data_IF_725415830096
#
_entry.id   IF_725415830096
#
_cell.length_a   1.000
_cell.length_b   1.000
_cell.length_c   1.000
_cell.angle_alpha   90.00
_cell.angle_beta   90.00
_cell.angle_gamma   90.00
#
_symmetry.space_group_name_H-M   'P 1'
#
loop_
_entity.id
_entity.type
_entity.pdbx_description
1 polymer ?
#
# COMPACT_ATOMS: atom_id res chain seq x y z
N UNK A 1 -31.05 54.71 37.27
CA UNK A 1 -30.52 54.51 38.51
C UNK A 1 -31.05 53.12 39.15
N UNK A 2 -30.84 51.79 38.64
CA UNK A 2 -29.66 50.97 39.48
C UNK A 2 -29.96 50.51 40.89
N UNK A 3 -30.67 49.04 41.08
CA UNK A 3 -29.67 47.90 40.96
C UNK A 3 -30.60 46.88 41.43
N UNK A 4 -29.96 45.88 40.91
CA UNK A 4 -29.93 44.23 41.28
C UNK A 4 -30.84 43.63 42.12
N UNK A 5 -31.08 42.43 41.77
CA UNK A 5 -31.27 41.03 42.20
C UNK A 5 -30.86 39.91 41.44
N UNK A 6 -29.89 38.72 41.51
CA UNK A 6 -29.69 37.67 40.86
C UNK A 6 -29.90 36.98 41.28
N UNK A 7 -30.74 35.68 41.10
CA UNK A 7 -29.97 34.44 41.78
C UNK A 7 -30.37 33.58 40.31
N UNK A 8 -29.16 32.63 40.85
CA UNK A 8 -28.92 31.43 39.84
C UNK A 8 -29.59 29.94 40.49
N UNK A 9 -30.23 28.95 39.53
CA UNK A 9 -30.34 27.73 40.05
C UNK A 9 -29.37 27.29 39.59
N UNK A 10 -28.82 26.30 40.46
CA UNK A 10 -27.65 25.56 39.73
C UNK A 10 -27.95 23.76 40.27
N UNK A 11 -27.81 23.08 39.61
CA UNK A 11 -27.72 21.36 39.67
C UNK A 11 -28.35 20.65 40.47
N UNK A 12 -29.19 19.85 39.59
CA UNK A 12 -28.82 18.06 40.17
C UNK A 12 -28.84 17.10 38.90
N UNK A 13 -27.57 16.66 38.73
CA UNK A 13 -27.77 15.45 38.37
C UNK A 13 -26.70 14.41 38.45
N UNK A 14 -27.52 12.96 38.92
CA UNK A 14 -26.44 12.50 39.84
C UNK A 14 -25.15 11.50 39.25
N UNK A 15 -24.07 11.45 39.53
CA UNK A 15 -23.15 10.81 39.31
C UNK A 15 -23.03 8.78 39.23
N UNK A 16 -23.35 8.29 38.25
CA UNK A 16 -23.42 7.00 38.06
C UNK A 16 -22.00 6.41 37.28
N UNK A 17 -21.00 5.70 38.00
CA UNK A 17 -20.10 5.24 37.85
C UNK A 17 -20.35 3.46 37.04
N UNK A 18 -19.63 3.08 36.17
CA UNK A 18 -19.30 1.86 35.77
C UNK A 18 -18.11 1.64 34.83
N UNK A 19 -17.38 0.38 36.16
CA UNK A 19 -15.60 0.60 35.50
C UNK A 19 -15.48 -0.62 34.68
N UNK A 20 -15.28 -1.01 33.10
CA UNK A 20 -14.71 -1.91 32.65
C UNK A 20 -14.03 -1.05 31.42
N UNK A 21 -12.96 -0.76 31.85
CA UNK A 21 -11.61 -0.72 31.42
C UNK A 21 -10.42 -1.89 31.45
N UNK A 22 -10.72 -3.07 30.38
CA UNK A 22 -9.72 -3.75 30.30
C UNK A 22 -9.40 -3.92 28.77
N UNK A 23 -7.66 -3.24 29.39
CA UNK A 23 -7.35 -3.45 27.99
C UNK A 23 -6.74 -4.49 27.54
N UNK A 24 -6.15 -4.78 26.28
CA UNK A 24 -5.36 -5.92 25.91
C UNK A 24 -4.30 -4.69 24.73
N UNK A 25 -3.13 -4.55 25.05
CA UNK A 25 -1.66 -4.82 24.41
C UNK A 25 -2.01 -5.72 23.54
N UNK A 26 -1.46 -6.02 22.50
CA UNK A 26 -0.72 -7.05 21.52
C UNK A 26 -0.62 -8.21 22.10
N UNK A 27 -1.75 -8.91 21.08
CA UNK A 27 -1.39 -10.26 20.07
C UNK A 27 -1.44 -10.11 18.49
N UNK A 28 -0.80 -9.94 17.52
CA UNK A 28 -1.36 -10.77 16.30
C UNK A 28 -1.14 -12.28 16.36
N UNK A 29 -1.74 -12.88 15.57
CA UNK A 29 -1.17 -14.46 15.56
C UNK A 29 -1.55 -14.17 14.12
N UNK A 30 -0.59 -14.93 13.22
CA UNK A 30 -0.33 -15.03 12.02
C UNK A 30 -1.27 -15.74 11.34
N UNK A 31 -1.86 -15.15 9.76
CA UNK A 31 -2.37 -15.90 8.81
C UNK A 31 -1.31 -17.32 8.10
N UNK A 32 -1.34 -18.36 8.82
CA UNK A 32 -1.09 -19.59 8.17
C UNK A 32 -2.13 -20.02 7.41
N UNK A 33 -2.59 -20.65 6.39
CA UNK A 33 -3.43 -21.30 6.20
C UNK A 33 -4.49 -20.38 5.34
N UNK A 34 -4.12 -20.23 3.99
CA UNK A 34 -5.28 -20.56 3.00
C UNK A 34 -5.30 -21.83 2.30
N UNK A 35 -6.40 -22.94 2.39
CA UNK A 35 -6.12 -24.44 1.92
C UNK A 35 -5.98 -24.48 0.70
N UNK A 36 -5.65 -25.31 0.17
CA UNK A 36 -6.30 -25.88 -1.05
C UNK A 36 -7.71 -25.99 -1.70
N UNK A 37 -7.95 -25.43 -2.49
CA UNK A 37 -9.17 -26.15 -3.63
C UNK A 37 -9.46 -25.17 -4.93
N UNK A 38 -9.07 -26.08 -5.93
CA UNK A 38 -9.42 -25.54 -7.18
C UNK A 38 -8.44 -25.13 -8.31
N UNK A 39 -7.18 -26.92 -7.80
CA UNK A 39 -6.93 -27.09 -9.36
C UNK A 39 -7.01 -27.85 -9.82
N UNK A 40 -8.32 -28.32 -11.22
CA UNK A 40 -8.64 -29.04 -11.56
C UNK A 40 -9.43 -28.15 -12.63
N UNK A 41 -9.09 -27.77 -13.72
CA UNK A 41 -9.43 -27.42 -15.28
C UNK A 41 -8.15 -27.17 -15.86
N UNK A 42 -8.13 -27.65 -17.03
CA UNK A 42 -6.91 -27.29 -18.01
C UNK A 42 -6.06 -27.90 -18.18
N UNK A 43 -6.05 -29.48 -18.01
CA UNK A 43 -5.12 -30.30 -18.90
C UNK A 43 -6.11 -31.13 -19.57
N UNK A 44 -6.15 -31.23 -20.62
CA UNK A 44 -6.16 -32.01 -22.19
C UNK A 44 -6.60 -31.22 -23.16
N UNK A 45 -5.62 -31.01 -24.17
CA UNK A 45 -5.34 -31.85 -25.75
C UNK A 45 -3.73 -31.74 -25.93
N UNK A 46 -3.58 -32.76 -25.86
CA UNK A 46 -2.44 -33.49 -26.53
C UNK A 46 -2.85 -34.58 -27.38
N UNK A 47 -2.64 -34.49 -29.01
CA UNK A 47 -2.57 -35.59 -30.16
C UNK A 47 -1.68 -34.22 -31.18
N UNK A 48 -0.70 -34.25 -31.32
CA UNK A 48 0.00 -35.13 -32.27
C UNK A 48 -0.78 -35.71 -34.14
N UNK A 49 0.35 -34.55 -34.79
CA UNK A 49 0.80 -35.07 -36.29
C UNK A 49 2.13 -35.75 -37.05
N UNK A 50 2.56 -36.12 -36.16
CA UNK A 50 4.35 -36.90 -36.79
C UNK A 50 4.04 -37.07 -38.53
N UNK A 51 4.81 -36.44 -39.44
CA UNK A 51 5.16 -37.21 -40.29
C UNK A 51 6.95 -36.56 -40.40
N UNK A 52 7.69 -37.98 -40.98
CA UNK A 52 8.96 -37.64 -40.87
C UNK A 52 9.46 -37.63 -42.47
N UNK A 53 10.59 -37.14 -43.12
CA UNK A 53 11.29 -37.51 -43.43
C UNK A 53 12.98 -37.08 -43.31
N UNK A 54 13.85 -38.67 -43.26
CA UNK A 54 15.31 -38.62 -43.44
C UNK A 54 15.63 -38.74 -44.27
N UNK A 55 16.90 -37.60 -44.19
CA UNK A 55 18.40 -37.96 -44.87
C UNK A 55 19.39 -37.28 -44.47
N UNK A 56 20.57 -37.70 -44.26
CA UNK A 56 22.08 -36.74 -44.68
C UNK A 56 22.61 -36.44 -43.31
N UNK A 57 23.39 -37.63 -42.89
CA UNK A 57 24.37 -36.89 -41.68
C UNK A 57 25.34 -36.03 -42.33
N UNK A 58 25.58 -35.30 -42.16
CA UNK A 58 27.21 -34.25 -41.63
C UNK A 58 27.16 -33.73 -40.30
N UNK A 59 28.45 -34.60 -39.93
CA UNK A 59 29.25 -34.14 -38.45
C UNK A 59 29.83 -32.62 -38.49
N UNK A 60 29.30 -31.31 -38.13
CA UNK A 60 30.04 -30.73 -38.11
C UNK A 60 29.72 -29.47 -36.27
N UNK A 61 31.14 -29.73 -35.18
CA UNK A 61 31.11 -29.35 -33.99
C UNK A 61 31.05 -27.52 -34.62
N UNK A 62 30.10 -26.86 -33.62
CA UNK A 62 29.85 -25.84 -33.96
C UNK A 62 30.51 -25.22 -32.36
N UNK A 63 31.76 -25.34 -32.02
CA UNK A 63 32.26 -24.13 -31.00
C UNK A 63 31.70 -23.20 -30.75
N UNK A 64 31.19 -22.54 -30.11
CA UNK A 64 30.25 -21.07 -29.63
C UNK A 64 31.19 -19.98 -29.60
N UNK A 65 31.87 -19.54 -30.71
CA UNK A 65 33.39 -19.00 -30.47
C UNK A 65 32.63 -17.34 -29.47
N UNK A 66 33.14 -17.43 -28.48
CA UNK A 66 33.43 -15.95 -27.66
C UNK A 66 34.01 -15.05 -28.43
N UNK A 67 33.18 -14.72 -28.69
CA UNK A 67 33.63 -13.26 -29.52
C UNK A 67 34.84 -12.26 -28.76
N UNK A 68 36.12 -12.61 -28.91
CA UNK A 68 37.45 -12.23 -27.99
C UNK A 68 36.92 -10.76 -29.07
N UNK A 69 36.86 -9.53 -27.87
CA UNK A 69 36.77 -8.34 -28.28
C UNK A 69 38.59 -8.05 -27.85
N UNK A 70 38.90 -7.78 -28.75
CA UNK A 70 40.34 -7.15 -29.15
C UNK A 70 40.57 -5.64 -28.34
N UNK A 71 40.30 -5.78 -26.51
CA UNK A 71 40.62 -5.23 -26.07
C UNK A 71 41.74 -5.00 -25.34
N UNK A 72 42.71 -3.93 -24.87
CA UNK A 72 43.55 -3.99 -24.21
C UNK A 72 44.02 -4.31 -23.14
N UNK A 73 44.98 -5.20 -23.03
CA UNK A 73 45.41 -6.58 -21.92
C UNK A 73 45.32 -5.24 -20.83
N UNK A 74 45.27 -6.18 -19.60
CA UNK A 74 44.29 -5.82 -18.80
C UNK A 74 45.10 -6.53 -17.21
N UNK A 75 45.76 -5.52 -16.27
CA UNK A 75 46.29 -6.04 -14.93
C UNK A 75 45.22 -5.66 -13.82
N UNK A 76 44.83 -6.75 -13.10
CA UNK A 76 43.87 -6.69 -11.80
C UNK A 76 45.34 -6.72 -10.71
N UNK A 77 44.85 -5.35 -9.78
CA UNK A 77 46.28 -5.10 -8.76
C UNK A 77 45.04 -5.04 -7.07
N UNK A 78 45.30 -6.14 -6.34
CA UNK A 78 45.09 -6.25 -4.99
C UNK A 78 45.06 -6.47 -4.10
N UNK A 79 44.85 -6.71 -2.62
CA UNK A 79 45.64 -6.81 -1.91
C UNK A 79 45.39 -7.92 -1.19
N UNK A 80 46.31 -9.06 -0.59
CA UNK A 80 46.16 -10.21 -0.19
C UNK A 80 47.45 -10.31 0.84
N UNK A 81 46.89 -10.56 1.51
CA UNK A 81 47.32 -10.46 3.44
C UNK A 81 48.51 -9.66 3.50
N UNK A 82 47.80 -8.26 3.19
CA UNK A 82 48.78 -7.34 3.77
C UNK A 82 49.51 -6.52 2.15
N UNK A 83 49.91 -7.76 1.33
CA UNK A 83 50.79 -7.09 -0.43
C UNK A 83 49.66 -6.53 -1.51
N UNK A 84 50.32 -5.75 -1.91
CA UNK A 84 49.55 -5.80 -3.19
C UNK A 84 50.38 -6.65 -4.47
N UNK A 85 49.03 -7.37 -4.91
CA UNK A 85 49.60 -8.65 -5.43
C UNK A 85 48.43 -7.99 -7.08
N UNK A 86 49.20 -8.28 -8.09
CA UNK A 86 48.91 -7.91 -9.44
C UNK A 86 49.21 -8.51 -10.84
N UNK A 87 48.04 -9.39 -10.89
CA UNK A 87 47.77 -10.86 -12.22
C UNK A 87 47.13 -10.42 -13.12
N UNK A 88 47.70 -11.14 -14.37
CA UNK A 88 46.58 -10.42 -15.65
C UNK A 88 45.57 -11.54 -15.87
N UNK A 89 45.61 -12.28 -14.45
CA UNK A 89 44.11 -13.07 -14.34
C UNK A 89 43.82 -12.74 -12.85
N UNK A 90 42.14 -12.47 -12.81
CA UNK A 90 41.92 -12.43 -11.26
C UNK A 90 41.06 -13.77 -10.88
N UNK A 91 41.87 -14.35 -10.09
CA UNK A 91 41.16 -15.31 -9.01
C UNK A 91 39.46 -15.34 -8.84
N UNK A 92 38.81 -16.55 -8.15
CA UNK A 92 37.93 -16.41 -7.65
C UNK A 92 37.83 -15.81 -6.59
N UNK A 93 38.65 -16.08 -5.40
CA UNK A 93 38.91 -15.50 -4.19
C UNK A 93 38.73 -13.80 -4.14
N UNK A 94 39.63 -12.89 -4.92
CA UNK A 94 39.70 -11.94 -5.01
C UNK A 94 38.50 -10.91 -5.73
N UNK A 95 37.53 -11.69 -5.81
CA UNK A 95 36.64 -11.10 -7.16
C UNK A 95 35.56 -9.85 -6.18
N UNK A 96 35.53 -10.39 -5.09
CA UNK A 96 35.01 -9.55 -3.64
C UNK A 96 35.68 -8.32 -2.77
N UNK A 97 36.95 -8.82 -3.69
CA UNK A 97 37.89 -7.70 -3.26
C UNK A 97 37.85 -6.24 -3.55
N UNK A 98 38.85 -5.16 -2.57
CA UNK A 98 39.04 -4.45 -3.88
C UNK A 98 40.01 -4.32 -4.54
N UNK A 99 39.83 -3.67 -5.56
CA UNK A 99 40.95 -3.91 -6.30
C UNK A 99 41.29 -2.41 -7.70
N UNK A 100 42.56 -2.64 -8.44
CA UNK A 100 42.39 -1.49 -9.24
C UNK A 100 42.50 -2.65 -10.96
N UNK A 101 42.12 -2.12 -11.18
CA UNK A 101 42.06 -2.88 -12.74
C UNK A 101 42.94 -1.25 -13.80
N UNK A 102 44.41 -1.86 -14.30
CA UNK A 102 45.57 -1.19 -15.32
C UNK A 102 45.40 -1.82 -16.31
N UNK A 103 45.78 -0.53 -17.28
CA UNK A 103 45.79 -0.89 -18.90
C UNK A 103 47.25 -1.74 -18.91
N UNK A 104 47.48 -2.56 -18.88
CA UNK A 104 49.00 -3.43 -19.33
C UNK A 104 49.93 -2.73 -20.47
N UNK A 105 49.37 -2.10 -21.39
CA UNK A 105 50.08 -1.48 -22.51
C UNK A 105 50.51 0.03 -21.59
N UNK A 106 49.67 0.89 -21.33
CA UNK A 106 50.05 2.44 -20.80
C UNK A 106 50.21 2.37 -19.30
N UNK A 107 50.03 1.13 -18.45
CA UNK A 107 50.35 0.98 -16.71
C UNK A 107 49.27 1.93 -16.40
N UNK A 108 48.24 2.90 -16.92
CA UNK A 108 47.61 3.33 -16.16
C UNK A 108 46.47 2.81 -15.53
N UNK A 109 45.60 3.23 -14.75
CA UNK A 109 44.66 2.73 -13.85
C UNK A 109 43.29 2.85 -14.86
N UNK A 110 42.71 2.32 -15.22
CA UNK A 110 41.44 2.17 -15.67
C UNK A 110 40.23 2.60 -15.50
N UNK A 111 39.96 1.27 -13.92
CA UNK A 111 39.43 1.40 -12.74
C UNK A 111 39.63 1.27 -11.41
N UNK A 112 38.93 1.38 -10.56
CA UNK A 112 39.15 0.89 -9.47
C UNK A 112 37.70 0.41 -9.13
N UNK A 113 37.85 -0.92 -8.03
CA UNK A 113 36.83 -1.71 -7.57
C UNK A 113 36.60 -1.39 -6.10
N UNK A 114 35.63 -0.75 -5.57
CA UNK A 114 35.43 -1.54 -4.04
C UNK A 114 35.40 -2.59 -3.09
N UNK A 115 35.76 -3.16 -2.27
CA UNK A 115 35.36 -4.48 -2.00
C UNK A 115 33.60 -4.75 -2.05
N UNK A 116 32.90 -6.05 -2.25
CA UNK A 116 31.75 -6.22 -1.89
C UNK A 116 31.50 -5.93 -0.96
N UNK A 117 29.97 -5.19 -0.73
CA UNK A 117 29.60 -4.70 0.38
C UNK A 117 28.70 -6.24 1.45
N UNK A 118 28.98 -6.94 2.65
CA UNK A 118 28.20 -8.33 3.62
C UNK A 118 27.08 -8.33 3.06
N UNK A 119 26.56 -9.20 3.32
CA UNK A 119 25.19 -9.47 3.71
C UNK A 119 24.35 -8.30 4.33
N UNK A 120 24.86 -8.44 5.53
CA UNK A 120 24.57 -7.61 6.07
C UNK A 120 24.52 -5.77 5.90
N UNK A 121 25.37 -5.32 4.86
CA UNK A 121 25.68 -3.88 4.64
C UNK A 121 24.87 -3.83 3.03
N UNK A 122 24.58 -4.90 2.61
CA UNK A 122 23.55 -4.84 1.69
C UNK A 122 22.29 -4.56 1.80
N UNK A 123 21.79 -5.60 2.86
CA UNK A 123 20.41 -5.47 3.90
C UNK A 123 20.23 -3.82 4.00
N UNK A 124 21.42 -3.40 4.85
CA UNK A 124 21.01 -1.72 5.45
C UNK A 124 20.98 -1.26 4.15
N UNK A 125 21.72 -0.97 3.02
CA UNK A 125 21.73 -0.19 2.07
C UNK A 125 20.27 -0.33 1.35
N UNK A 126 19.69 -2.02 1.15
CA UNK A 126 18.47 -1.76 0.78
C UNK A 126 17.24 -1.35 1.80
N UNK A 127 17.49 -0.83 2.79
CA UNK A 127 16.36 -0.80 3.71
C UNK A 127 16.79 0.60 3.99
N UNK A 128 17.62 1.40 3.65
CA UNK A 128 18.57 2.83 3.34
C UNK A 128 17.61 3.61 2.49
N UNK A 129 17.54 2.65 1.27
CA UNK A 129 16.79 2.78 -0.34
C UNK A 129 15.79 2.84 -0.55
N UNK A 130 15.06 1.66 0.35
CA UNK A 130 13.30 2.17 0.74
C UNK A 130 12.82 3.21 1.36
N UNK A 131 13.73 3.51 2.57
CA UNK A 131 13.47 4.75 2.83
C UNK A 131 13.03 6.01 2.01
N UNK A 132 14.32 6.43 1.50
CA UNK A 132 14.42 7.36 0.72
C UNK A 132 13.95 7.36 -0.26
N UNK A 133 13.53 6.70 -1.05
CA UNK A 133 12.42 6.34 -1.61
C UNK A 133 10.94 6.56 -1.38
N UNK A 134 10.81 6.16 -0.11
CA UNK A 134 9.45 6.55 0.41
C UNK A 134 9.22 7.94 0.81
N UNK A 135 10.36 8.28 1.37
CA UNK A 135 10.16 10.00 1.47
C UNK A 135 10.29 10.67 0.61
N UNK A 136 10.92 10.29 -0.79
CA UNK A 136 10.90 11.28 -2.61
C UNK A 136 9.60 11.38 -2.83
N UNK A 137 8.75 9.90 -2.39
CA UNK A 137 7.50 9.84 -3.07
C UNK A 137 6.50 10.58 -2.51
N UNK A 138 6.88 10.86 -0.68
CA UNK A 138 5.76 11.65 -0.03
C UNK A 138 6.25 12.39 -0.35
N UNK A 139 7.54 13.59 -0.79
CA UNK A 139 7.61 14.52 -0.77
C UNK A 139 6.85 15.33 -2.49
N UNK A 140 7.17 14.18 -3.15
CA UNK A 140 6.63 14.17 -5.22
C UNK A 140 4.99 14.71 -4.63
N UNK A 141 4.22 13.79 -3.46
CA UNK A 141 2.67 14.11 -3.78
C UNK A 141 2.57 15.01 -3.25
N UNK A 142 3.29 15.70 -1.84
CA UNK A 142 3.18 16.84 -1.64
C UNK A 142 3.35 18.05 -1.87
N UNK A 143 4.16 18.10 -2.97
CA UNK A 143 4.66 18.86 -3.79
C UNK A 143 3.30 19.12 -4.73
N UNK A 144 2.98 17.90 -5.57
CA UNK A 144 1.51 17.77 -6.11
C UNK A 144 0.47 18.43 -5.73
N UNK A 145 0.45 18.44 -4.55
CA UNK A 145 -1.02 18.62 -3.86
C UNK A 145 -1.23 20.49 -4.07
N UNK A 146 0.18 20.99 -3.13
CA UNK A 146 -0.06 22.31 -3.59
C UNK A 146 0.20 23.23 -4.78
N UNK A 147 1.05 22.28 -5.87
CA UNK A 147 0.40 22.56 -7.12
C UNK A 147 -0.84 22.75 -7.75
N UNK A 148 -1.51 21.53 -7.33
CA UNK A 148 -2.86 20.79 -8.05
C UNK A 148 -4.07 21.50 -7.21
N UNK A 149 -3.62 22.09 -6.28
CA UNK A 149 -5.07 23.20 -5.45
C UNK A 149 -4.29 24.23 -5.00
N UNK A 150 -5.10 25.27 -5.94
CA UNK A 150 -4.32 26.48 -5.76
C UNK A 150 -5.20 27.08 -4.32
N UNK A 151 -6.26 26.55 -3.62
CA UNK A 151 -6.98 27.40 -2.47
C UNK A 151 -7.76 26.06 -1.61
N UNK A 152 -7.88 26.12 -0.58
CA UNK A 152 -8.01 25.27 0.59
C UNK A 152 -9.54 24.80 -0.03
N UNK A 153 -10.13 25.42 -1.19
CA UNK A 153 -11.29 25.86 -1.42
C UNK A 153 -11.83 24.37 -2.32
N UNK A 154 -10.40 24.49 -3.12
CA UNK A 154 -9.81 23.72 -4.56
C UNK A 154 -9.84 22.16 -3.82
N UNK A 155 -9.10 22.08 -2.58
CA UNK A 155 -9.01 20.69 -1.98
C UNK A 155 -10.15 20.24 -1.68
N UNK A 156 -10.74 21.12 -0.90
CA UNK A 156 -12.10 20.59 -0.62
C UNK A 156 -13.24 20.18 -1.18
N UNK A 157 -13.13 21.04 -2.61
CA UNK A 157 -14.21 20.42 -3.72
C UNK A 157 -13.72 19.28 -4.46
N UNK A 158 -12.51 18.22 -4.19
CA UNK A 158 -11.83 17.56 -4.66
C UNK A 158 -12.22 15.89 -3.46
N UNK A 159 -12.72 16.08 -2.69
CA UNK A 159 -12.90 15.24 -1.72
C UNK A 159 -14.81 14.93 -1.76
N UNK A 160 -15.80 16.43 -2.35
CA UNK A 160 -17.06 16.80 -2.57
C UNK A 160 -17.86 14.95 -3.05
N UNK A 161 -17.68 15.22 -4.11
CA UNK A 161 -18.18 13.86 -4.86
C UNK A 161 -17.69 12.65 -4.21
N UNK A 162 -16.63 12.26 -3.71
CA UNK A 162 -16.86 11.28 -2.83
C UNK A 162 -17.46 10.88 -1.57
N UNK A 163 -17.57 11.90 -0.75
CA UNK A 163 -18.87 12.03 0.22
C UNK A 163 -20.02 12.27 -0.54
N UNK A 164 -20.15 12.67 -1.54
CA UNK A 164 -21.57 12.78 -1.85
C UNK A 164 -22.41 11.61 -2.26
N UNK A 165 -21.37 10.39 -2.67
CA UNK A 165 -21.37 9.11 -3.54
C UNK A 165 -21.70 8.49 -2.18
N UNK A 166 -20.88 7.96 -0.86
CA UNK A 166 -21.17 7.58 0.41
C UNK A 166 -21.93 7.69 1.55
N UNK A 167 -22.63 9.80 1.17
CA UNK A 167 -23.84 10.02 1.97
C UNK A 167 -25.14 9.13 0.94
N UNK A 168 -25.25 9.34 0.02
CA UNK A 168 -26.23 8.30 -0.87
C UNK A 168 -26.31 7.27 -0.43
N UNK A 169 -24.91 6.59 -0.69
CA UNK A 169 -25.08 4.94 -0.23
C UNK A 169 -25.96 4.47 1.03
N UNK A 170 -25.20 5.35 1.94
CA UNK A 170 -26.06 5.27 3.36
C UNK A 170 -27.00 5.80 3.40
N UNK A 171 -27.90 6.84 2.61
CA UNK A 171 -29.46 6.66 3.21
C UNK A 171 -29.98 5.54 2.22
N UNK A 172 -29.55 4.89 1.16
CA UNK A 172 -30.31 3.66 0.06
C UNK A 172 -30.29 2.79 1.28
N UNK A 173 -29.61 2.18 1.87
CA UNK A 173 -29.20 1.08 2.58
C UNK A 173 -30.00 1.57 3.99
N UNK A 174 -29.69 2.63 4.42
CA UNK A 174 -30.59 2.81 5.82
C UNK A 174 -32.05 2.59 5.64
N UNK A 175 -32.93 3.70 4.35
CA UNK A 175 -33.99 3.43 3.87
C UNK A 175 -34.24 2.11 3.72
N UNK A 176 -33.25 1.04 2.71
CA UNK A 176 -33.91 -0.18 3.01
C UNK A 176 -33.98 -1.16 4.03
N UNK A 177 -33.29 -0.90 5.03
CA UNK A 177 -33.37 -1.58 6.37
C UNK A 177 -34.23 -1.01 6.81
N UNK A 178 -34.84 0.25 7.27
CA UNK A 178 -36.24 0.32 7.40
C UNK A 178 -37.02 0.10 7.02
N UNK A 179 -37.05 -0.27 5.53
CA UNK A 179 -38.24 -0.81 4.60
C UNK A 179 -38.23 -2.28 4.58
N UNK A 180 -37.41 -2.76 5.23
CA UNK A 180 -36.95 -4.46 5.89
C UNK A 180 -37.58 -4.60 6.95
N UNK A 181 -37.15 -3.97 8.12
CA UNK A 181 -37.51 -3.83 8.97
C UNK A 181 -39.05 -3.71 9.91
N UNK A 182 -39.70 -2.58 8.88
CA UNK A 182 -41.34 -2.60 9.01
C UNK A 182 -42.06 -3.78 7.93
N UNK A 183 -41.48 -4.22 7.03
CA UNK A 183 -41.80 -5.67 6.69
C UNK A 183 -41.80 -6.50 7.79
N UNK A 184 -40.62 -6.95 8.12
CA UNK A 184 -40.20 -8.10 8.95
C UNK A 184 -41.54 -7.71 10.55
N UNK A 185 -41.59 -6.52 10.99
CA UNK A 185 -42.53 -6.24 11.42
C UNK A 185 -44.00 -6.44 11.43
N UNK A 186 -44.39 -6.37 10.52
CA UNK A 186 -45.87 -7.04 10.10
C UNK A 186 -45.62 -9.04 10.23
N UNK A 187 -44.96 -9.21 9.31
CA UNK A 187 -44.70 -10.40 9.58
C UNK A 187 -45.25 -11.57 10.61
N UNK A 188 -44.25 -10.35 11.58
CA UNK A 188 -44.22 -10.98 13.23
C UNK A 188 -45.24 -10.56 13.73
N UNK A 189 -46.40 -9.92 13.34
CA UNK A 189 -47.50 -9.72 14.25
C UNK A 189 -48.56 -9.82 13.74
N UNK A 190 -48.62 -10.44 12.24
CA UNK A 190 -49.45 -11.71 11.80
C UNK A 190 -49.23 -13.12 12.18
N UNK A 191 -47.78 -13.47 12.85
CA UNK A 191 -47.73 -14.84 13.20
C UNK A 191 -48.29 -14.41 14.78
N UNK A 192 -47.58 -13.66 15.27
CA UNK A 192 -48.54 -13.47 16.52
C UNK A 192 -49.83 -13.58 16.83
N UNK A 193 -51.00 -13.06 15.86
CA UNK A 193 -52.27 -13.04 15.63
C UNK A 193 -52.56 -14.25 15.73
N UNK A 194 -51.92 -15.33 14.90
CA UNK A 194 -52.49 -16.63 14.39
C UNK A 194 -52.43 -17.64 15.97
N UNK A 195 -51.07 -17.18 16.64
CA UNK A 195 -50.97 -17.66 17.75
C UNK A 195 -51.30 -17.76 19.38
N UNK A 196 -52.25 -16.40 18.92
CA UNK A 196 -52.96 -15.60 19.81
C UNK A 196 -54.20 -16.54 19.85
N UNK A 197 -54.89 -16.68 18.48
CA UNK A 197 -55.91 -17.79 17.97
C UNK A 197 -55.42 -18.70 17.91
N UNK A 198 -54.77 -19.48 19.22
CA UNK A 198 -54.34 -20.75 18.44
C UNK A 198 -53.89 -21.49 17.14
N UNK A 199 -53.96 -20.86 16.32
CA UNK A 199 -53.88 -21.38 15.39
C UNK A 199 -52.12 -21.39 14.93
N UNK A 200 -51.50 -22.57 13.83
CA UNK A 200 -50.42 -22.37 13.99
C UNK A 200 -50.07 -21.76 12.82
N UNK A 201 -48.52 -21.03 12.90
CA UNK A 201 -48.31 -20.09 11.83
C UNK A 201 -47.73 -21.35 10.96
N UNK A 202 -48.46 -20.55 10.04
CA UNK A 202 -48.22 -21.22 8.33
C UNK A 202 -46.52 -21.41 8.39
N UNK A 203 -46.02 -22.38 7.81
CA UNK A 203 -44.62 -22.76 6.90
C UNK A 203 -43.99 -21.46 6.32
N UNK A 204 -44.89 -20.84 5.08
CA UNK A 204 -44.76 -20.24 4.55
C UNK A 204 -43.97 -18.53 5.34
N UNK A 205 -45.03 -18.50 6.32
CA UNK A 205 -44.90 -17.50 7.36
C UNK A 205 -43.65 -17.20 7.72
N UNK A 206 -43.25 -18.35 8.37
CA UNK A 206 -42.00 -18.58 8.99
C UNK A 206 -40.41 -18.60 8.13
N UNK A 207 -40.56 -19.16 7.29
CA UNK A 207 -39.91 -18.71 5.46
C UNK A 207 -40.00 -17.40 5.78
N UNK A 208 -40.38 -17.00 5.49
CA UNK A 208 -40.62 -15.52 5.02
C UNK A 208 -39.96 -14.40 5.88
N UNK A 209 -40.27 -15.06 7.08
CA UNK A 209 -39.37 -14.44 8.73
C UNK A 209 -37.91 -14.50 8.57
N UNK A 210 -37.81 -15.55 8.51
CA UNK A 210 -36.46 -16.07 8.25
C UNK A 210 -35.18 -15.80 7.48
N UNK A 211 -35.86 -15.25 6.10
CA UNK A 211 -35.48 -14.56 5.03
C UNK A 211 -35.17 -13.10 5.20
N UNK A 212 -36.69 -12.63 5.61
CA UNK A 212 -36.56 -11.05 5.89
C UNK A 212 -35.48 -10.76 7.19
N UNK A 213 -35.18 -11.44 8.16
CA UNK A 213 -34.55 -11.43 8.98
C UNK A 213 -32.84 -11.43 8.38
N UNK A 214 -32.83 -12.36 7.93
CA UNK A 214 -31.43 -12.55 7.04
C UNK A 214 -30.95 -11.28 6.49
N UNK A 215 -31.97 -11.46 5.52
CA UNK A 215 -31.65 -10.20 4.79
C UNK A 215 -31.51 -8.85 5.75
N UNK A 216 -32.02 -8.15 6.40
CA UNK A 216 -31.86 -7.32 7.49
C UNK A 216 -30.51 -7.35 8.40
N UNK A 217 -30.06 -8.24 8.48
CA UNK A 217 -28.60 -8.62 9.29
C UNK A 217 -27.35 -7.85 7.88
N UNK A 218 -27.96 -8.51 6.51
CA UNK A 218 -26.68 -8.15 5.98
C UNK A 218 -26.67 -6.47 5.41
N UNK A 219 -27.97 -6.08 5.62
CA UNK A 219 -28.12 -4.92 5.35
C UNK A 219 -27.74 -4.17 6.37
N UNK A 220 -27.86 -4.02 7.74
CA UNK A 220 -27.22 -3.58 8.75
C UNK A 220 -25.79 -3.65 9.15
N UNK A 221 -25.04 -4.21 8.45
CA UNK A 221 -23.90 -5.17 8.30
C UNK A 221 -22.83 -4.27 7.39
N UNK A 222 -24.35 -4.05 6.26
CA UNK A 222 -23.88 -2.93 5.12
C UNK A 222 -23.83 -1.60 5.28
N UNK A 223 -24.67 -0.73 5.91
CA UNK A 223 -24.61 0.17 6.88
C UNK A 223 -23.58 0.64 7.86
N UNK A 224 -23.00 -0.04 8.95
CA UNK A 224 -22.42 -0.31 9.48
C UNK A 224 -20.82 0.03 8.35
N UNK A 225 -20.28 -0.37 7.61
CA UNK A 225 -18.97 -0.98 6.66
C UNK A 225 -19.27 1.09 6.01
N UNK A 226 -20.78 1.64 5.36
CA UNK A 226 -20.00 2.66 4.67
C UNK A 226 -20.16 3.48 5.56
N UNK A 227 -20.68 3.25 7.19
CA UNK A 227 -20.71 4.15 8.00
C UNK A 227 -18.87 5.00 8.55
N UNK A 228 -18.59 3.44 8.76
CA UNK A 228 -17.12 3.18 8.78
C UNK A 228 -16.05 3.99 7.65
N UNK A 229 -16.81 4.02 6.55
CA UNK A 229 -15.79 4.38 5.24
C UNK A 229 -15.89 6.05 5.54
N UNK A 230 -17.36 6.47 5.78
CA UNK A 230 -17.70 7.71 5.77
C UNK A 230 -17.06 8.39 6.77
N UNK A 231 -17.04 7.95 7.92
CA UNK A 231 -15.64 8.59 9.09
C UNK A 231 -14.52 8.45 8.99
N UNK A 232 -13.83 7.17 8.20
CA UNK A 232 -12.52 7.18 7.91
C UNK A 232 -11.93 8.65 6.68
N UNK A 233 -13.28 8.84 5.94
CA UNK A 233 -13.24 9.64 4.67
C UNK A 233 -13.03 11.17 5.23
N UNK A 234 -13.60 11.37 6.12
CA UNK A 234 -14.12 12.61 7.25
C UNK A 234 -12.45 12.69 7.79
N UNK A 235 -11.76 11.71 8.42
CA UNK A 235 -10.16 11.95 8.97
C UNK A 235 -9.33 12.30 8.29
N UNK A 236 -9.51 11.35 6.88
CA UNK A 236 -8.63 11.87 5.31
C UNK A 236 -8.88 13.38 4.77
N UNK A 237 -9.80 14.02 5.00
CA UNK A 237 -10.30 14.89 4.44
C UNK A 237 -9.37 16.33 5.86
N UNK A 238 -9.95 15.72 6.79
CA UNK A 238 -9.02 16.67 7.94
C UNK A 238 -7.82 16.58 8.14
N UNK A 239 -7.18 15.63 8.13
CA UNK A 239 -5.50 14.88 7.80
C UNK A 239 -5.12 15.82 6.52
N UNK A 240 -5.95 15.96 5.26
CA UNK A 240 -5.58 16.71 4.09
C UNK A 240 -5.58 18.11 4.17
N UNK A 241 -6.18 18.72 5.20
CA UNK A 241 -6.47 20.29 5.03
C UNK A 241 -5.25 20.71 6.16
N UNK A 242 -4.88 20.13 7.23
CA UNK A 242 -4.17 20.52 8.06
C UNK A 242 -2.82 20.20 7.41
N UNK A 243 -2.19 19.07 6.50
CA UNK A 243 -1.22 19.06 5.57
C UNK A 243 -0.92 20.16 4.41
N UNK A 244 -2.15 20.86 4.17
CA UNK A 244 -2.09 21.32 2.87
C UNK A 244 -2.06 22.94 3.39
N UNK A 245 -2.53 22.98 5.16
CA UNK A 245 -2.09 24.39 5.83
C UNK A 245 -0.67 24.47 5.97
N UNK A 246 -0.06 23.67 6.65
CA UNK A 246 1.33 23.34 6.71
C UNK A 246 2.49 23.57 5.38
N UNK A 247 2.22 23.06 3.87
CA UNK A 247 3.08 23.06 2.92
C UNK A 247 2.19 24.37 2.72
N UNK A 248 1.57 25.13 2.85
CA UNK A 248 1.11 26.38 2.06
C UNK A 248 1.78 27.37 3.23
N UNK A 249 1.85 27.40 4.46
CA UNK A 249 2.45 28.28 5.26
C UNK A 249 4.36 27.89 4.96
N UNK A 250 5.03 26.86 4.69
CA UNK A 250 6.30 26.85 4.64
C UNK A 250 6.52 27.25 3.44
N UNK A 251 6.04 27.10 2.49
CA UNK A 251 6.32 27.53 0.69
C UNK A 251 6.23 29.40 1.19
N UNK A 252 5.10 29.78 2.28
CA UNK A 252 5.32 31.53 2.27
C UNK A 252 6.28 31.53 2.94
N UNK A 253 6.97 31.36 3.71
CA UNK A 253 7.80 31.08 4.77
C UNK A 253 9.12 31.17 3.96
N UNK A 254 9.80 30.39 3.24
CA UNK A 254 10.39 29.84 2.30
C UNK A 254 11.02 31.43 1.36
N UNK A 255 9.38 31.80 0.43
CA UNK A 255 9.43 32.69 -0.01
C UNK A 255 10.09 34.14 0.34
N UNK A 256 9.40 34.30 1.65
CA UNK A 256 9.81 35.29 3.01
C UNK A 256 11.39 35.39 2.73
N UNK A 257 11.45 34.31 3.07
CA UNK A 257 13.05 33.79 3.69
C UNK A 257 14.40 34.15 2.14
N UNK A 258 13.41 34.42 1.25
CA UNK A 258 14.29 34.57 0.02
C UNK A 258 14.91 32.95 -0.69
N UNK A 259 14.70 31.92 -0.06
CA UNK A 259 15.04 30.79 -0.21
C UNK A 259 13.97 29.63 -1.05
N UNK A 260 14.86 29.76 -2.24
CA UNK A 260 14.20 28.80 -3.26
C UNK A 260 14.41 27.25 -2.83
N UNK A 261 12.77 26.95 -2.65
CA UNK A 261 12.87 25.62 -2.40
C UNK A 261 12.66 24.67 -3.21
N UNK A 262 13.54 24.81 -4.46
CA UNK A 262 13.29 23.59 -5.51
C UNK A 262 14.31 23.08 -5.24
N UNK A 263 13.87 21.29 -5.00
CA UNK A 263 15.14 20.66 -4.56
C UNK A 263 15.34 20.63 -6.70
N UNK A 264 17.14 21.13 -6.75
CA UNK A 264 17.72 21.00 -8.04
C UNK A 264 18.07 19.58 -8.20
N UNK A 265 16.80 18.96 -9.21
CA UNK A 265 17.10 17.81 -9.71
C UNK A 265 18.80 17.26 -10.57
N UNK A 266 18.85 16.40 -9.72
CA UNK A 266 20.55 15.37 -9.55
C UNK A 266 20.79 15.84 -11.23
N UNK A 267 21.77 16.43 -11.51
CA UNK A 267 22.04 16.38 -12.85
C UNK A 267 22.98 15.24 -13.17
N UNK A 268 22.58 14.54 -14.54
CA UNK A 268 23.01 13.34 -14.93
C UNK A 268 24.87 13.61 -15.20
N UNK A 269 24.97 12.84 -14.24
CA UNK A 269 26.70 12.91 -14.70
C UNK A 269 27.11 12.45 -15.93
N UNK A 270 27.86 13.46 -16.65
CA UNK A 270 28.40 12.94 -18.46
C UNK A 270 28.98 11.35 -18.15
N UNK A 271 28.32 10.59 -18.75
CA UNK A 271 29.12 8.80 -19.44
C UNK A 271 30.18 9.78 -19.97
N UNK A 272 31.19 9.22 -19.09
CA UNK A 272 32.71 9.56 -19.89
C UNK A 272 32.83 8.17 -21.09
N UNK A 273 32.78 9.27 -22.47
CA UNK A 273 33.50 7.70 -23.28
C UNK A 273 34.89 7.89 -23.46
#
# INVERSE_FOLDING_TARGET
MSRRNIRASSVLAAKSHNPNLHDPSLHAPGLHELGARDRKAVRRSARIVAAATLFGACALFGAQLAAQDKGDKKLYCWNENGSKVCSDALPPSAVDRQRVEINQTSGTAVRAVSRALTDAEREQAALAAKTAESENDRLRRELAMVHTFATEADLERSFRNRFELLDESLKGSALSAKNLRDSLLRLLEEANNDELENKLVGKRTVEKIRMQKQELRELLALEQRQSKERAELDVQFKAALERYRELKKAMAEAAAQGTTLLPTAPTPSPSGG
#
